data_IF_932965061852
#
_entry.id   IF_932965061852
#
_cell.length_a   1.000
_cell.length_b   1.000
_cell.length_c   1.000
_cell.angle_alpha   90.00
_cell.angle_beta   90.00
_cell.angle_gamma   90.00
#
_symmetry.space_group_name_H-M   'P 1'
#
loop_
_entity.id
_entity.type
_entity.pdbx_description
1 polymer ?
#
# COMPACT_ATOMS: atom_id res chain seq x y z
N UNK A 1 87.68 -3.35 9.59
CA UNK A 1 86.60 -2.12 9.50
C UNK A 1 84.91 -2.91 9.99
N UNK A 2 84.61 -2.12 10.45
CA UNK A 2 83.05 -3.31 10.81
C UNK A 2 82.14 -2.82 9.51
N UNK A 3 80.39 -3.81 9.62
CA UNK A 3 79.59 -3.47 8.91
C UNK A 3 78.89 -3.36 7.73
N UNK A 4 78.44 -4.34 7.45
CA UNK A 4 77.62 -4.82 7.81
C UNK A 4 76.36 -5.93 7.28
N UNK A 5 76.20 -7.13 7.84
CA UNK A 5 74.74 -7.81 7.37
C UNK A 5 73.89 -7.37 6.68
N UNK A 6 73.56 -6.91 5.27
CA UNK A 6 71.87 -6.90 4.80
C UNK A 6 71.26 -8.12 4.89
N UNK A 7 70.67 -8.40 5.62
CA UNK A 7 69.26 -9.37 5.83
C UNK A 7 68.29 -9.29 5.34
N UNK A 8 68.25 -9.55 3.85
CA UNK A 8 66.95 -9.70 3.28
C UNK A 8 65.69 -10.69 3.70
N UNK A 9 65.01 -9.35 4.41
CA UNK A 9 64.13 -10.23 5.25
C UNK A 9 62.80 -9.91 4.29
N UNK A 10 62.22 -10.33 3.56
CA UNK A 10 61.15 -10.47 2.64
C UNK A 10 59.80 -11.19 3.33
N UNK A 11 59.37 -9.92 4.14
CA UNK A 11 57.81 -10.26 4.82
C UNK A 11 56.97 -10.49 3.37
N UNK A 12 56.75 -11.56 3.17
CA UNK A 12 55.50 -11.84 1.94
C UNK A 12 54.10 -11.49 3.31
N UNK A 13 53.88 -10.02 2.69
CA UNK A 13 52.51 -10.35 3.72
C UNK A 13 51.34 -11.42 2.61
N UNK A 14 51.19 -12.29 3.78
CA UNK A 14 50.06 -13.06 3.04
C UNK A 14 49.03 -12.13 3.53
N UNK A 15 48.39 -11.31 2.38
CA UNK A 15 46.85 -10.85 2.58
C UNK A 15 45.64 -11.81 2.34
N UNK A 16 45.79 -12.21 3.90
CA UNK A 16 44.57 -13.28 3.98
C UNK A 16 43.17 -12.15 3.36
N UNK A 17 42.43 -12.36 2.13
CA UNK A 17 41.39 -12.05 1.51
C UNK A 17 40.18 -12.15 2.65
N UNK A 18 39.78 -11.11 3.51
CA UNK A 18 38.26 -11.68 3.80
C UNK A 18 37.25 -11.46 2.12
N UNK A 19 37.34 -12.10 1.67
CA UNK A 19 35.98 -12.27 0.96
C UNK A 19 34.53 -12.15 1.99
N UNK A 20 34.31 -10.90 2.01
CA UNK A 20 33.20 -10.37 2.88
C UNK A 20 32.10 -11.62 1.83
N UNK A 21 31.30 -12.50 2.34
CA UNK A 21 30.54 -12.79 1.97
C UNK A 21 29.46 -12.16 2.06
N UNK A 22 29.11 -11.38 0.97
CA UNK A 22 28.03 -10.55 1.13
C UNK A 22 26.79 -11.94 0.93
N UNK A 23 26.17 -12.25 1.95
CA UNK A 23 25.15 -12.87 2.19
C UNK A 23 24.18 -11.82 2.60
N UNK A 24 23.78 -10.90 1.35
CA UNK A 24 22.73 -9.97 1.28
C UNK A 24 21.16 -11.09 1.90
N UNK A 25 21.43 -10.05 3.25
CA UNK A 25 19.66 -10.37 3.89
C UNK A 25 18.63 -10.88 2.65
N UNK A 26 18.62 -12.28 2.28
CA UNK A 26 17.67 -12.39 1.61
C UNK A 26 16.51 -12.06 2.22
N UNK A 27 15.82 -10.98 1.90
CA UNK A 27 14.38 -10.89 2.43
C UNK A 27 13.57 -11.62 2.89
N UNK A 28 13.44 -12.33 4.01
CA UNK A 28 12.54 -13.44 4.03
C UNK A 28 11.11 -13.23 3.42
N UNK A 29 10.67 -14.15 3.21
CA UNK A 29 9.13 -14.40 3.11
C UNK A 29 8.24 -13.30 4.38
N UNK A 30 8.93 -14.05 5.63
CA UNK A 30 8.22 -13.42 6.91
C UNK A 30 8.36 -11.75 6.83
N UNK A 31 9.25 -11.27 6.95
CA UNK A 31 9.67 -9.86 6.40
C UNK A 31 9.30 -9.31 5.49
N UNK A 32 8.87 -9.72 4.46
CA UNK A 32 8.13 -9.05 2.98
C UNK A 32 6.73 -9.46 3.64
N UNK A 33 6.04 -10.20 3.87
CA UNK A 33 4.45 -10.77 4.64
C UNK A 33 4.43 -9.44 5.64
N UNK A 34 5.34 -9.11 6.47
CA UNK A 34 5.01 -8.16 7.93
C UNK A 34 4.70 -7.09 7.24
N UNK A 35 5.95 -6.64 6.04
CA UNK A 35 6.15 -4.96 5.59
C UNK A 35 4.18 -5.21 4.81
N UNK A 36 3.97 -5.56 3.58
CA UNK A 36 3.20 -6.12 2.93
C UNK A 36 1.76 -5.90 4.31
N UNK A 37 1.28 -6.50 4.63
CA UNK A 37 0.51 -6.53 6.05
C UNK A 37 0.17 -5.60 6.73
N UNK A 38 1.12 -5.08 7.47
CA UNK A 38 1.09 -3.16 8.13
C UNK A 38 1.09 -2.39 7.09
N UNK A 39 1.71 -2.09 5.98
CA UNK A 39 0.97 -1.40 4.87
C UNK A 39 -0.38 -1.54 4.64
N UNK A 40 -1.16 -2.12 4.44
CA UNK A 40 -2.37 -2.71 3.80
C UNK A 40 -3.14 -2.37 5.13
N UNK A 41 -2.94 -2.91 6.52
CA UNK A 41 -4.07 -2.51 7.82
C UNK A 41 -3.77 -0.73 8.07
N UNK A 42 -2.61 -0.57 8.02
CA UNK A 42 -2.86 1.26 8.20
C UNK A 42 -3.31 1.83 7.43
N UNK A 43 -3.63 1.44 5.59
CA UNK A 43 -4.94 1.64 4.63
C UNK A 43 -6.24 1.04 5.01
N UNK A 44 -6.34 0.07 5.41
CA UNK A 44 -7.80 -0.07 5.94
C UNK A 44 -7.86 0.39 7.08
N UNK A 45 -7.39 0.81 8.25
CA UNK A 45 -7.59 1.66 9.49
C UNK A 45 -8.17 2.90 9.08
N UNK A 46 -8.09 3.52 8.04
CA UNK A 46 -8.49 5.14 7.31
C UNK A 46 -9.53 4.83 6.76
N UNK A 47 -10.05 3.72 6.56
CA UNK A 47 -11.86 3.53 6.07
C UNK A 47 -12.67 3.30 7.67
N UNK A 48 -11.97 2.96 8.25
CA UNK A 48 -12.54 2.72 9.77
C UNK A 48 -13.14 3.65 10.54
N UNK A 49 -12.20 4.68 10.23
CA UNK A 49 -12.36 6.11 11.42
C UNK A 49 -13.19 7.05 10.42
N UNK A 50 -13.20 6.67 9.33
CA UNK A 50 -14.10 7.59 8.55
C UNK A 50 -15.61 6.79 8.13
N UNK A 51 -16.49 6.41 8.88
CA UNK A 51 -17.42 5.45 8.25
C UNK A 51 -18.38 6.87 9.30
N UNK A 52 -19.17 7.02 7.95
CA UNK A 52 -20.55 7.97 8.35
C UNK A 52 -20.16 9.36 8.53
N UNK A 53 -19.13 9.67 7.87
CA UNK A 53 -18.90 11.02 7.81
C UNK A 53 -18.76 12.20 6.85
N UNK A 54 -18.56 13.61 7.15
CA UNK A 54 -19.34 14.69 6.05
C UNK A 54 -18.60 14.59 4.73
N UNK A 55 -19.37 15.08 3.80
CA UNK A 55 -18.28 15.70 2.47
C UNK A 55 -16.70 15.80 2.51
N UNK A 56 -16.23 16.18 3.51
CA UNK A 56 -14.88 17.16 3.61
C UNK A 56 -14.25 15.58 4.05
N UNK A 57 -14.95 14.95 4.96
CA UNK A 57 -13.76 14.00 5.32
C UNK A 57 -13.89 12.89 4.38
N UNK A 58 -15.09 12.23 3.73
CA UNK A 58 -14.91 11.49 2.22
C UNK A 58 -14.14 11.78 1.60
N UNK A 59 -14.10 13.32 0.54
CA UNK A 59 -12.68 13.84 0.13
C UNK A 59 -11.08 13.24 0.34
N UNK A 60 -11.23 13.37 1.74
CA UNK A 60 -9.83 13.44 2.68
C UNK A 60 -9.71 11.95 2.54
N UNK A 61 -10.61 11.15 2.75
CA UNK A 61 -10.68 9.57 2.98
C UNK A 61 -10.24 9.28 1.53
N UNK A 62 -10.77 9.62 0.93
CA UNK A 62 -10.04 9.23 -0.67
C UNK A 62 -8.23 9.47 -0.81
N UNK A 63 -7.94 10.87 -0.28
CA UNK A 63 -7.02 11.20 -0.94
C UNK A 63 -5.85 10.42 0.06
N UNK A 64 -6.45 10.02 1.27
CA UNK A 64 -5.67 9.10 2.21
C UNK A 64 -5.40 8.02 1.91
N UNK A 65 -6.61 7.26 1.08
CA UNK A 65 -6.40 6.13 0.41
C UNK A 65 -5.54 5.78 -0.85
N UNK A 66 -5.75 6.92 -1.53
CA UNK A 66 -4.79 7.07 -2.78
C UNK A 66 -2.90 6.74 -2.19
N UNK A 67 -2.71 7.61 -1.29
CA UNK A 67 -1.51 7.51 -0.22
C UNK A 67 -1.19 5.99 -0.01
N UNK A 68 -2.10 5.68 0.87
CA UNK A 68 -1.79 4.31 0.96
C UNK A 68 -1.86 3.53 0.20
N UNK A 69 -2.29 3.56 -1.29
CA UNK A 69 -2.52 2.43 -1.95
C UNK A 69 -0.35 2.82 -2.82
N UNK A 70 -0.14 4.16 -3.14
CA UNK A 70 0.93 4.12 -3.64
C UNK A 70 1.91 4.22 -2.45
N UNK A 71 2.21 3.75 -1.38
CA UNK A 71 2.61 2.80 -0.48
C UNK A 71 2.68 1.62 -0.10
N UNK A 72 1.50 1.02 -1.06
CA UNK A 72 1.76 -0.84 -1.04
C UNK A 72 2.30 -0.51 -2.29
N UNK A 73 1.79 0.24 -3.70
CA UNK A 73 2.68 -0.43 -4.62
C UNK A 73 4.01 -0.01 -4.76
N UNK A 74 4.68 1.00 -3.62
CA UNK A 74 6.07 1.10 -3.88
C UNK A 74 7.02 -0.03 -2.69
N UNK A 75 6.28 -0.81 -2.31
CA UNK A 75 6.66 -2.22 -1.29
C UNK A 75 7.44 -2.72 -2.31
N UNK A 76 8.90 -2.86 -2.17
CA UNK A 76 9.97 -3.85 -3.09
C UNK A 76 9.98 -5.30 -2.18
N UNK A 77 8.58 -5.88 -2.29
CA UNK A 77 8.49 -7.24 -2.65
C UNK A 77 9.25 -8.06 -3.47
N UNK A 78 10.26 -9.25 -3.12
CA UNK A 78 10.41 -10.40 -4.00
C UNK A 78 9.95 -11.60 -4.38
N UNK A 79 8.93 -11.60 -3.14
CA UNK A 79 8.13 -13.07 -3.26
C UNK A 79 7.26 -13.32 -4.18
N UNK A 80 7.15 -13.68 -5.14
CA UNK A 80 6.18 -13.83 -6.58
C UNK A 80 4.63 -13.76 -6.07
N UNK A 81 4.31 -14.64 -4.84
CA UNK A 81 3.23 -14.47 -4.34
C UNK A 81 2.89 -13.48 -3.72
N UNK A 82 3.55 -12.88 -3.04
CA UNK A 82 3.59 -11.66 -2.46
C UNK A 82 3.35 -10.55 -2.92
N UNK A 83 3.87 -10.22 -4.60
CA UNK A 83 3.77 -9.32 -5.92
C UNK A 83 2.17 -9.42 -5.87
N UNK A 84 1.73 -10.70 -6.35
CA UNK A 84 0.66 -10.77 -6.69
C UNK A 84 -0.61 -10.32 -5.70
N UNK A 85 -0.41 -10.59 -4.70
CA UNK A 85 -1.03 -9.91 -3.56
C UNK A 85 -0.78 -8.50 -2.92
N UNK A 86 -0.14 -7.72 -3.62
CA UNK A 86 0.27 -6.59 -3.12
C UNK A 86 -0.68 -5.61 -5.11
N UNK A 87 -0.32 -6.42 -6.26
CA UNK A 87 -1.01 -5.80 -7.32
C UNK A 87 -2.76 -5.81 -6.76
N UNK A 88 -2.90 -7.04 -6.19
CA UNK A 88 -4.40 -7.13 -5.99
C UNK A 88 -5.11 -6.27 -4.97
N UNK A 89 -4.37 -5.87 -3.66
CA UNK A 89 -4.64 -4.72 -3.28
C UNK A 89 -4.59 -3.50 -3.48
N UNK A 90 -3.79 -2.71 -4.34
CA UNK A 90 -3.53 -1.56 -5.22
C UNK A 90 -4.50 -1.21 -6.07
N UNK A 91 -4.90 -2.57 -6.60
CA UNK A 91 -6.25 -2.40 -7.52
C UNK A 91 -7.84 -2.61 -6.22
N UNK A 92 -7.74 -2.62 -5.14
CA UNK A 92 -8.88 -2.45 -4.19
C UNK A 92 -9.04 -1.20 -3.66
N UNK A 93 -7.62 -0.48 -3.10
CA UNK A 93 -7.60 0.60 -3.06
C UNK A 93 -7.64 1.36 -3.36
N UNK A 94 -7.11 1.37 -4.64
CA UNK A 94 -7.75 2.18 -6.05
C UNK A 94 -8.81 2.57 -5.94
N UNK A 95 -9.73 0.79 -6.42
CA UNK A 95 -11.17 0.91 -6.72
C UNK A 95 -12.01 2.00 -5.15
N UNK A 96 -11.32 1.83 -4.22
CA UNK A 96 -12.05 2.77 -3.10
C UNK A 96 -12.11 4.08 -2.89
N UNK A 97 -10.52 4.38 -3.02
CA UNK A 97 -10.13 5.55 -3.59
C UNK A 97 -11.09 6.11 -4.62
N UNK A 98 -10.84 6.04 -5.38
CA UNK A 98 -11.61 6.50 -6.73
C UNK A 98 -13.56 6.51 -6.61
N UNK A 99 -13.62 5.76 -5.59
CA UNK A 99 -15.09 5.72 -5.48
C UNK A 99 -15.68 6.33 -4.42
N UNK A 100 -14.63 6.70 -3.50
CA UNK A 100 -15.30 7.22 -2.27
C UNK A 100 -14.88 8.84 -2.57
N UNK A 101 -14.09 9.13 -3.59
CA UNK A 101 -13.79 10.54 -4.34
C UNK A 101 -15.34 11.03 -4.77
N UNK A 102 -15.91 9.99 -5.73
CA UNK A 102 -17.41 10.04 -7.02
C UNK A 102 -18.09 10.50 -6.12
N UNK A 103 -18.17 10.09 -5.14
CA UNK A 103 -18.96 9.79 -3.80
C UNK A 103 -19.44 11.66 -3.11
N UNK A 104 -17.98 11.96 -2.65
CA UNK A 104 -18.04 13.08 -2.18
C UNK A 104 -17.96 14.26 -2.99
N UNK A 105 -17.72 14.09 -4.22
CA UNK A 105 -17.92 14.54 -5.17
C UNK A 105 -19.53 15.27 -5.73
N UNK A 106 -20.25 14.29 -5.91
CA UNK A 106 -21.35 13.97 -6.59
C UNK A 106 -21.97 14.48 -4.85
N UNK A 107 -21.84 14.50 -3.74
CA UNK A 107 -22.46 15.14 -2.53
C UNK A 107 -22.22 16.57 -2.61
N UNK A 108 -20.88 16.95 -3.25
CA UNK A 108 -20.99 18.23 -3.21
C UNK A 108 -21.95 18.93 -4.20
N UNK A 109 -21.83 18.61 -5.34
CA UNK A 109 -22.85 18.66 -6.04
C UNK A 109 -24.21 18.94 -5.86
N UNK A 110 -24.91 18.26 -5.03
CA UNK A 110 -26.19 17.94 -4.59
C UNK A 110 -26.30 19.18 -3.64
N UNK A 111 -25.41 19.66 -2.64
CA UNK A 111 -25.12 20.58 -1.78
C UNK A 111 -25.01 21.49 -2.03
N UNK A 112 -24.93 21.88 -3.70
CA UNK A 112 -24.37 22.91 -4.27
C UNK A 112 -25.74 23.22 -5.32
N UNK A 113 -26.44 22.53 -5.14
CA UNK A 113 -28.09 22.81 -6.46
C UNK A 113 -29.03 23.85 -5.14
N UNK A 114 -29.16 24.41 -6.34
CA UNK A 114 -30.63 25.59 -6.25
C UNK A 114 -31.74 25.41 -6.25
N UNK A 115 -32.74 26.16 -5.65
CA UNK A 115 -33.80 25.57 -5.24
C UNK A 115 -34.42 25.42 -6.47
N UNK A 116 -34.43 24.91 -7.64
CA UNK A 116 -35.04 25.07 -8.76
C UNK A 116 -35.28 23.64 -9.30
N UNK A 117 -36.18 23.53 -10.76
CA UNK A 117 -36.06 22.12 -11.62
C UNK A 117 -35.09 21.69 -11.62
N UNK A 118 -33.80 22.72 -12.42
CA UNK A 118 -32.16 22.13 -12.54
C UNK A 118 -31.70 21.83 -11.51
N UNK A 119 -31.76 22.27 -10.56
CA UNK A 119 -30.96 22.10 -8.63
C UNK A 119 -31.89 20.64 -8.70
N UNK A 120 -33.08 19.94 -8.83
CA UNK A 120 -33.51 19.17 -8.40
C UNK A 120 -32.94 17.95 -9.14
N UNK A 121 -33.05 17.79 -10.44
CA UNK A 121 -32.39 17.36 -11.37
C UNK A 121 -30.83 17.05 -11.13
N UNK A 122 -30.05 17.96 -10.87
CA UNK A 122 -28.57 17.48 -10.60
C UNK A 122 -28.41 17.08 -8.81
N UNK A 123 -29.73 16.95 -8.00
CA UNK A 123 -30.10 16.09 -6.78
C UNK A 123 -30.00 14.74 -7.48
N UNK A 124 -30.87 14.62 -7.97
CA UNK A 124 -31.22 13.11 -8.44
C UNK A 124 -30.17 12.53 -8.74
N UNK A 125 -29.32 13.14 -10.00
CA UNK A 125 -28.11 12.79 -10.81
C UNK A 125 -27.04 12.49 -9.85
N UNK A 126 -26.68 13.10 -8.80
CA UNK A 126 -25.87 13.19 -7.92
C UNK A 126 -26.04 11.53 -6.60
N UNK A 127 -27.21 11.78 -6.59
CA UNK A 127 -27.82 10.53 -5.74
C UNK A 127 -27.51 9.13 -6.38
N UNK A 128 -27.87 9.02 -7.65
CA UNK A 128 -27.47 7.83 -8.28
C UNK A 128 -25.76 7.93 -8.39
N UNK A 129 -25.08 9.00 -8.72
CA UNK A 129 -23.68 8.68 -8.95
C UNK A 129 -23.49 8.26 -7.14
N UNK A 130 -23.89 8.48 -5.89
CA UNK A 130 -23.34 8.48 -4.72
C UNK A 130 -23.93 6.50 -4.78
N UNK A 131 -24.97 6.35 -5.25
CA UNK A 131 -25.65 4.82 -4.96
C UNK A 131 -24.48 4.43 -5.38
N UNK A 132 -24.02 4.42 -6.77
CA UNK A 132 -23.24 3.57 -7.53
C UNK A 132 -22.13 3.52 -7.29
N UNK A 133 -21.26 4.68 -6.71
CA UNK A 133 -20.04 4.67 -6.35
C UNK A 133 -20.02 4.05 -5.01
N UNK A 134 -20.78 3.55 -3.79
CA UNK A 134 -20.48 3.28 -2.62
C UNK A 134 -20.84 1.88 -3.19
N UNK A 135 -22.09 1.30 -4.18
CA UNK A 135 -22.05 -0.21 -4.57
C UNK A 135 -20.68 -0.59 -4.66
N UNK A 136 -19.46 0.24 -5.90
CA UNK A 136 -18.53 -0.06 -6.24
C UNK A 136 -17.63 -0.04 -4.80
N UNK A 137 -17.84 0.74 -3.84
CA UNK A 137 -16.49 0.67 -2.92
C UNK A 137 -17.14 -0.24 -1.77
N UNK A 138 -18.58 -0.51 -1.41
CA UNK A 138 -18.69 -1.99 -0.80
C UNK A 138 -18.24 -3.11 -1.46
N UNK A 139 -18.37 -3.45 -2.60
CA UNK A 139 -17.76 -4.52 -3.33
C UNK A 139 -16.07 -4.42 -2.79
N UNK A 140 -15.46 -3.57 -3.04
CA UNK A 140 -14.00 -3.71 -2.78
C UNK A 140 -13.49 -3.85 -1.55
N UNK A 141 -14.28 -3.38 -0.73
CA UNK A 141 -14.36 -3.32 0.76
C UNK A 141 -14.29 -5.15 1.16
N UNK A 142 -15.35 -5.61 1.04
CA UNK A 142 -15.39 -7.48 1.01
C UNK A 142 -14.12 -7.51 -0.14
N UNK A 143 -13.84 -7.47 -0.83
CA UNK A 143 -12.60 -7.88 -1.90
C UNK A 143 -11.38 -7.71 -0.97
N UNK A 144 -11.37 -6.65 0.02
CA UNK A 144 -10.04 -6.10 0.75
C UNK A 144 -9.82 -7.21 2.12
N UNK A 145 -11.50 -7.52 2.58
CA UNK A 145 -11.43 -8.47 3.97
C UNK A 145 -11.05 -10.32 3.50
N UNK A 146 -11.33 -10.55 2.30
CA UNK A 146 -11.19 -11.55 1.54
C UNK A 146 -9.43 -12.01 1.14
N UNK A 147 -8.98 -10.54 0.90
CA UNK A 147 -7.80 -10.51 -0.01
C UNK A 147 -6.39 -10.73 1.50
N UNK A 148 -7.38 -9.84 3.12
CA UNK A 148 -6.77 -10.26 4.35
C UNK A 148 -6.79 -11.52 4.95
N UNK A 149 -7.85 -12.21 4.47
CA UNK A 149 -7.60 -13.61 4.64
C UNK A 149 -6.44 -14.48 4.46
N UNK A 150 -6.96 -14.52 2.55
CA UNK A 150 -5.36 -14.87 1.82
C UNK A 150 -4.45 -14.76 2.00
N UNK A 151 -3.71 -13.21 2.49
CA UNK A 151 -2.42 -13.21 2.76
C UNK A 151 -2.01 -13.71 4.13
N UNK A 152 -2.70 -13.43 5.26
CA UNK A 152 -2.39 -13.78 6.28
C UNK A 152 -2.53 -15.51 6.66
N UNK A 153 -3.34 -16.14 5.73
CA UNK A 153 -3.13 -17.48 5.45
C UNK A 153 -1.63 -17.72 5.11
N UNK A 154 -1.06 -17.53 3.54
CA UNK A 154 -0.46 -17.48 3.25
C UNK A 154 1.36 -17.02 4.06
N UNK A 155 1.33 -16.01 4.85
CA UNK A 155 1.86 -15.65 5.72
C UNK A 155 2.28 -16.45 6.95
N UNK A 156 1.36 -16.75 7.30
CA UNK A 156 1.50 -18.32 8.85
C UNK A 156 2.22 -19.49 8.02
N UNK A 157 1.98 -19.86 6.75
CA UNK A 157 2.83 -20.91 6.27
C UNK A 157 4.43 -21.30 6.44
N UNK A 158 5.07 -22.15 6.83
CA UNK A 158 6.76 -21.88 6.36
C UNK A 158 7.15 -21.92 5.01
N UNK A 159 8.22 -21.10 5.13
CA UNK A 159 8.97 -20.72 4.16
C UNK A 159 9.18 -22.10 3.38
#
# INVERSE_FOLDING_TARGET
>A
MFVGFRKNNIIVSVGISLTLLLIGCNDSKASQCQRLIKTVNDGNSLVEINKGTQVATSLKLAKDLQTATEKIEQLNLQDPKLKEYQTRFVKVFTTLSQNINKAGKALNTAKLAEASTSGRKKIQTARSEIDNALKAAEIAAKQLDVLGTQVNKYCSQPE
#
